data_IF_934976125348
#
_entry.id   IF_934976125348
#
_cell.length_a   1.000
_cell.length_b   1.000
_cell.length_c   1.000
_cell.angle_alpha   90.00
_cell.angle_beta   90.00
_cell.angle_gamma   90.00
#
_symmetry.space_group_name_H-M   'P 1'
#
loop_
_entity.id
_entity.type
_entity.pdbx_description
1 polymer ?
#
# COMPACT_ATOMS: atom_id res chain seq x y z
N UNK A 1 -3.34 22.68 -27.44
CA UNK A 1 -3.69 20.60 -27.64
C UNK A 1 -2.76 20.20 -26.57
N UNK A 2 -3.31 19.34 -25.80
CA UNK A 2 -2.76 19.01 -24.68
C UNK A 2 -2.66 17.77 -24.95
N UNK A 3 -1.04 17.13 -24.99
CA UNK A 3 -0.56 15.86 -25.42
C UNK A 3 -1.36 15.03 -23.57
N UNK A 4 -2.21 14.05 -23.55
CA UNK A 4 -2.45 13.47 -22.78
C UNK A 4 -1.29 12.41 -22.76
N UNK A 5 -0.76 11.93 -21.88
CA UNK A 5 0.31 11.05 -21.36
C UNK A 5 -0.18 10.07 -21.19
N UNK A 6 -0.32 8.73 -21.86
CA UNK A 6 -0.88 7.78 -21.66
C UNK A 6 -0.36 6.60 -20.62
N UNK A 7 -0.97 6.62 -19.11
CA UNK A 7 0.05 5.93 -18.44
C UNK A 7 -0.12 4.59 -19.01
N UNK A 8 0.79 3.67 -18.60
CA UNK A 8 1.16 2.24 -19.41
C UNK A 8 0.71 1.54 -18.26
N UNK A 9 0.00 1.66 -16.93
CA UNK A 9 -0.24 1.11 -15.72
C UNK A 9 -1.46 0.79 -15.45
N UNK A 10 -2.27 0.26 -14.42
CA UNK A 10 -3.25 -0.18 -13.98
C UNK A 10 -3.03 1.03 -12.43
N UNK A 11 -3.64 1.78 -12.27
CA UNK A 11 -3.92 2.54 -11.06
C UNK A 11 -5.29 2.66 -10.95
N UNK A 12 -5.08 2.25 -8.43
CA UNK A 12 -6.47 1.89 -8.35
C UNK A 12 -6.50 2.86 -7.29
N UNK A 13 -7.63 4.00 -7.97
CA UNK A 13 -8.04 5.03 -7.59
C UNK A 13 -8.27 4.83 -5.89
N UNK A 14 -8.49 5.74 -4.78
CA UNK A 14 -8.58 5.74 -3.84
C UNK A 14 -10.13 5.28 -3.01
N UNK A 15 -10.96 5.33 -4.34
CA UNK A 15 -12.56 4.75 -4.33
C UNK A 15 -12.21 3.43 -3.95
N UNK A 16 -11.12 2.60 -4.43
CA UNK A 16 -10.69 0.84 -4.63
C UNK A 16 -10.94 0.52 -6.29
N UNK A 17 -11.57 2.02 -7.23
CA UNK A 17 -11.46 2.04 -8.69
C UNK A 17 -10.15 1.31 -9.40
N UNK A 18 -10.41 0.68 -10.27
CA UNK A 18 -8.59 0.16 -11.32
C UNK A 18 -9.24 1.38 -12.58
N UNK A 19 -7.74 1.89 -12.79
CA UNK A 19 -8.25 2.60 -14.47
C UNK A 19 -6.53 2.37 -14.82
N UNK A 20 -6.92 1.99 -16.22
CA UNK A 20 -5.39 1.46 -16.86
C UNK A 20 -6.19 1.77 -18.38
N UNK A 21 -4.71 2.23 -19.51
CA UNK A 21 -4.82 1.95 -20.69
C UNK A 21 -5.36 0.76 -21.64
N UNK A 22 -6.49 0.32 -21.94
CA UNK A 22 -7.26 -0.33 -22.57
C UNK A 22 -6.73 -0.39 -24.18
N UNK A 23 -5.46 -1.31 -24.09
CA UNK A 23 -4.99 -1.35 -25.86
C UNK A 23 -5.43 -2.67 -26.18
N UNK A 24 -6.02 -3.93 -25.66
CA UNK A 24 -6.37 -5.01 -26.28
C UNK A 24 -7.52 -5.72 -25.05
N UNK A 25 -8.09 -6.81 -25.63
CA UNK A 25 -9.66 -7.39 -25.18
C UNK A 25 -8.67 -7.67 -23.86
N UNK A 26 -8.04 -8.03 -22.72
CA UNK A 26 -8.14 -8.05 -21.36
C UNK A 26 -9.48 -8.63 -20.66
N UNK A 27 -9.55 -9.69 -21.12
CA UNK A 27 -11.22 -9.98 -20.10
C UNK A 27 -10.54 -9.74 -18.72
N UNK A 28 -10.75 -8.47 -17.95
CA UNK A 28 -10.67 -8.59 -16.83
C UNK A 28 -11.00 -9.40 -15.87
N UNK A 29 -12.14 -10.79 -16.10
CA UNK A 29 -12.22 -11.74 -15.27
C UNK A 29 -11.46 -12.90 -15.32
N UNK A 30 -10.06 -13.01 -16.96
CA UNK A 30 -9.17 -13.73 -16.67
C UNK A 30 -7.78 -12.79 -15.74
N UNK A 31 -7.99 -11.83 -15.36
CA UNK A 31 -6.99 -11.38 -14.31
C UNK A 31 -7.07 -11.85 -13.09
N UNK A 32 -7.96 -12.54 -12.98
CA UNK A 32 -8.12 -13.78 -11.13
C UNK A 32 -9.09 -12.92 -10.14
N UNK A 33 -8.51 -13.59 -8.93
CA UNK A 33 -8.82 -12.67 -7.38
C UNK A 33 -7.90 -11.91 -7.46
N UNK A 34 -8.55 -10.86 -6.96
CA UNK A 34 -8.29 -9.92 -6.18
C UNK A 34 -7.69 -10.42 -4.96
N UNK A 35 -6.79 -10.76 -4.15
CA UNK A 35 -6.68 -10.96 -2.68
C UNK A 35 -5.91 -10.28 -2.43
N UNK A 36 -6.77 -9.33 -0.74
CA UNK A 36 -6.67 -8.88 -0.11
C UNK A 36 -5.84 -9.07 1.55
N UNK A 37 -4.54 -8.53 1.43
CA UNK A 37 -4.14 -9.23 3.14
C UNK A 37 -4.15 -7.66 3.67
N UNK A 38 -4.03 -8.19 4.96
CA UNK A 38 -3.89 -6.93 5.55
C UNK A 38 -2.54 -7.00 5.91
N UNK A 39 -1.93 -5.35 5.78
CA UNK A 39 -0.95 -4.88 6.16
C UNK A 39 -0.40 -5.01 7.39
N UNK A 40 -1.15 -4.99 8.04
CA UNK A 40 -0.94 -5.22 10.19
C UNK A 40 -2.05 -5.22 10.79
N UNK A 41 -1.99 -5.70 11.92
CA UNK A 41 -2.47 -5.45 13.23
C UNK A 41 -2.35 -4.87 14.41
N UNK A 42 -3.00 -4.49 14.84
CA UNK A 42 -3.03 -3.71 15.90
C UNK A 42 -3.77 -4.19 17.40
N UNK A 43 -3.25 -4.78 17.96
CA UNK A 43 -3.81 -5.08 19.55
C UNK A 43 -3.02 -4.63 20.70
N UNK A 44 -3.86 -3.98 21.65
CA UNK A 44 -3.75 -3.91 23.10
C UNK A 44 -2.75 -5.01 24.37
N UNK A 45 -1.77 -4.82 24.43
CA UNK A 45 -0.46 -5.34 25.20
C UNK A 45 -0.75 -4.95 27.04
N UNK A 46 -2.23 -5.81 27.28
CA UNK A 46 -2.30 -6.02 28.81
C UNK A 46 -0.95 -5.63 29.69
N UNK A 47 0.23 -6.26 29.38
CA UNK A 47 1.30 -6.18 30.52
C UNK A 47 2.32 -5.36 30.28
N UNK A 48 2.33 -4.54 28.98
CA UNK A 48 2.98 -3.23 28.95
C UNK A 48 1.67 -2.39 28.96
N UNK A 49 0.84 -2.16 29.36
CA UNK A 49 -0.25 -1.07 28.92
C UNK A 49 0.13 -0.03 27.59
N UNK A 50 0.27 -0.61 26.27
CA UNK A 50 0.46 -0.19 25.19
C UNK A 50 -0.01 -1.01 24.15
N UNK A 51 -0.20 -0.21 22.43
CA UNK A 51 -0.86 -0.62 21.81
C UNK A 51 0.43 -0.92 20.56
N UNK A 52 0.49 -2.30 20.21
CA UNK A 52 1.33 -3.12 19.55
C UNK A 52 0.45 -2.92 18.25
N UNK A 53 1.75 -2.56 17.26
CA UNK A 53 1.11 -2.85 15.61
C UNK A 53 2.05 -3.88 14.93
N UNK A 54 1.35 -5.31 14.66
CA UNK A 54 2.20 -6.25 14.39
C UNK A 54 2.15 -6.05 12.29
N UNK A 55 3.14 -6.96 11.91
CA UNK A 55 3.59 -7.09 10.36
C UNK A 55 2.70 -8.37 9.97
N UNK A 56 2.45 -8.04 8.55
CA UNK A 56 1.60 -9.42 8.29
C UNK A 56 2.53 -11.15 8.70
N UNK A 57 3.75 -10.84 9.10
CA UNK A 57 4.06 -11.69 9.78
C UNK A 57 4.14 -12.37 11.23
N UNK A 58 3.45 -11.80 11.76
CA UNK A 58 3.12 -11.41 13.53
C UNK A 58 4.06 -10.51 14.25
N UNK A 59 5.43 -9.91 13.70
CA UNK A 59 6.18 -9.67 14.29
C UNK A 59 5.69 -8.30 14.99
N UNK A 60 5.86 -7.80 16.11
CA UNK A 60 5.62 -6.20 16.55
C UNK A 60 6.78 -5.41 15.89
N UNK A 61 6.50 -4.67 15.35
CA UNK A 61 7.03 -3.45 14.50
C UNK A 61 7.27 -2.20 14.84
N UNK A 62 5.65 -1.70 15.77
CA UNK A 62 6.17 -0.73 16.83
C UNK A 62 4.62 -0.81 18.21
N UNK A 63 4.99 -0.32 19.38
CA UNK A 63 4.60 -0.29 20.38
C UNK A 63 4.07 1.84 20.64
N UNK A 64 3.22 1.56 20.95
CA UNK A 64 2.36 2.93 21.36
C UNK A 64 1.59 3.17 22.49
N UNK A 65 1.52 3.83 23.49
CA UNK A 65 0.44 4.04 24.64
C UNK A 65 -0.92 4.69 23.87
N UNK A 66 -0.69 5.18 22.57
CA UNK A 66 -1.94 5.80 22.42
C UNK A 66 -2.14 5.00 20.98
N UNK A 67 -3.77 4.65 20.88
CA UNK A 67 -3.88 4.30 19.56
C UNK A 67 -3.99 4.54 18.66
N UNK A 68 -4.33 5.88 18.31
CA UNK A 68 -4.47 7.12 17.68
C UNK A 68 -2.92 6.90 16.98
N UNK A 69 -1.95 6.75 17.37
CA UNK A 69 -0.43 7.22 17.41
C UNK A 69 0.34 5.70 16.30
N UNK A 70 -0.45 4.60 16.56
CA UNK A 70 -0.27 2.96 16.59
C UNK A 70 -0.58 3.35 14.75
N UNK A 71 -2.19 4.18 14.69
CA UNK A 71 -3.06 3.93 13.73
C UNK A 71 -2.31 4.99 12.65
N UNK A 72 -1.79 6.06 13.04
CA UNK A 72 -0.78 7.17 12.12
C UNK A 72 0.31 6.32 11.66
N UNK A 73 1.23 5.75 12.67
CA UNK A 73 2.45 4.75 12.24
C UNK A 73 2.27 4.26 11.15
N UNK A 74 0.94 3.50 11.21
CA UNK A 74 0.62 2.14 10.17
C UNK A 74 0.78 2.83 8.98
N UNK A 75 -0.43 4.22 8.63
CA UNK A 75 -0.57 4.63 7.73
C UNK A 75 0.49 5.51 7.29
N UNK A 76 1.50 5.59 7.92
CA UNK A 76 2.93 6.41 7.31
C UNK A 76 3.43 5.03 6.68
N UNK A 77 4.06 4.77 7.50
CA UNK A 77 4.86 3.48 6.71
C UNK A 77 4.56 2.29 5.64
N UNK A 78 3.06 2.31 5.99
CA UNK A 78 2.64 1.32 4.90
C UNK A 78 2.65 1.87 3.85
N UNK A 79 2.09 3.04 3.34
CA UNK A 79 1.83 4.00 2.54
C UNK A 79 2.92 4.66 1.96
N UNK A 80 3.92 5.39 2.82
CA UNK A 80 5.27 5.89 2.44
C UNK A 80 6.03 4.24 1.35
N UNK A 81 6.12 3.40 1.62
CA UNK A 81 7.02 2.40 1.16
C UNK A 81 6.75 2.66 -0.85
N UNK A 82 5.17 2.60 -1.13
CA UNK A 82 4.95 3.38 -2.51
C UNK A 82 5.40 4.34 -2.89
N UNK A 83 6.40 4.87 -2.52
CA UNK A 83 7.23 6.01 -3.25
C UNK A 83 8.75 5.86 -3.51
N UNK A 84 9.14 4.87 -2.52
CA UNK A 84 10.71 4.54 -3.16
C UNK A 84 10.97 3.52 -4.11
N UNK A 85 10.03 3.15 -4.42
CA UNK A 85 10.34 2.10 -5.47
C UNK A 85 10.41 3.01 -7.29
N UNK A 86 9.83 4.24 -7.11
CA UNK A 86 10.08 5.04 -8.09
C UNK A 86 11.21 5.75 -8.80
N UNK A 87 11.76 6.06 -7.80
CA UNK A 87 13.42 6.50 -7.45
C UNK A 87 14.33 5.82 -7.99
N UNK A 88 14.53 4.67 -7.82
CA UNK A 88 15.51 3.98 -8.54
C UNK A 88 15.45 3.39 -9.75
N UNK A 89 14.17 3.56 -10.41
CA UNK A 89 13.93 3.85 -12.09
C UNK A 89 14.79 4.75 -12.85
N UNK A 90 14.83 6.27 -12.03
CA UNK A 90 14.52 7.09 -12.66
C UNK A 90 16.47 7.62 -12.63
N UNK A 91 17.42 6.41 -11.94
CA UNK A 91 19.07 7.02 -11.65
C UNK A 91 20.06 6.30 -12.76
N UNK A 92 19.61 5.44 -13.35
CA UNK A 92 19.92 4.41 -14.21
C UNK A 92 20.57 5.66 -15.67
N UNK A 93 21.86 6.08 -15.86
CA UNK A 93 22.48 6.86 -17.04
C UNK A 93 22.90 5.27 -17.97
N UNK A 94 22.31 5.13 -19.27
CA UNK A 94 23.00 4.47 -20.43
C UNK A 94 22.98 3.09 -20.47
#
# INVERSE_FOLDING_TARGET
MTESTIPEVIHFLPAGTGAGLYTEAIDLQQIGCLEVTRASQIEFNDDTQQWDVFDFTGNAVFSHPSREACLRWERQHFNEVTQSEQLETLNHPN
#
